data_IF_525365291373
#
_entry.id   IF_525365291373
#
_cell.length_a   1.000
_cell.length_b   1.000
_cell.length_c   1.000
_cell.angle_alpha   90.00
_cell.angle_beta   90.00
_cell.angle_gamma   90.00
#
_symmetry.space_group_name_H-M   'P 1'
#
loop_
_entity.id
_entity.type
_entity.pdbx_description
1 polymer ?
#
# COMPACT_ATOMS: atom_id res chain seq x y z
N UNK A 1 1.16 -19.98 6.41
CA UNK A 1 0.83 -21.36 5.45
C UNK A 1 0.46 -20.02 4.72
N UNK A 2 0.69 -20.17 2.92
CA UNK A 2 -0.23 -19.55 1.90
C UNK A 2 -1.36 -20.70 1.78
N UNK A 3 -2.64 -20.04 1.89
CA UNK A 3 -3.93 -20.81 2.00
C UNK A 3 -4.50 -20.12 0.72
N UNK A 4 -4.01 -19.16 0.19
CA UNK A 4 -4.81 -18.61 -1.14
C UNK A 4 -3.79 -17.93 -1.98
N UNK A 5 -4.25 -18.19 -3.16
CA UNK A 5 -3.26 -17.20 -4.02
C UNK A 5 -3.55 -15.93 -4.34
N UNK A 6 -2.80 -14.77 -4.53
CA UNK A 6 -3.44 -13.40 -4.38
C UNK A 6 -3.69 -12.96 -6.01
N UNK A 7 -5.03 -12.87 -5.80
CA UNK A 7 -5.55 -12.22 -7.10
C UNK A 7 -6.44 -10.82 -7.34
N UNK A 8 -5.84 -10.80 -8.70
CA UNK A 8 -6.68 -9.35 -9.11
C UNK A 8 -8.12 -9.82 -9.85
N UNK A 9 -8.93 -9.50 -9.44
CA UNK A 9 -10.44 -9.53 -9.67
C UNK A 9 -11.57 -8.30 -9.90
N UNK A 10 -11.84 -9.02 -11.18
CA UNK A 10 -12.30 -7.80 -12.30
C UNK A 10 -14.15 -8.17 -12.17
N UNK A 11 -14.78 -7.42 -11.40
CA UNK A 11 -16.30 -7.48 -11.86
C UNK A 11 -16.81 -6.61 -12.62
N UNK A 12 -18.37 -7.00 -13.39
CA UNK A 12 -19.12 -6.19 -13.62
C UNK A 12 -19.91 -5.57 -12.85
N UNK A 13 -21.02 -4.56 -12.83
CA UNK A 13 -22.03 -3.88 -12.22
C UNK A 13 -23.00 -4.45 -10.68
N UNK A 14 -23.39 -5.80 -11.18
CA UNK A 14 -23.47 -6.74 -10.33
C UNK A 14 -23.12 -7.38 -9.31
N UNK A 15 -21.53 -7.73 -9.47
CA UNK A 15 -20.46 -7.92 -8.85
C UNK A 15 -19.92 -9.58 -9.01
N UNK A 16 -20.38 -9.79 -10.54
CA UNK A 16 -19.85 -11.01 -11.43
C UNK A 16 -18.99 -11.05 -11.57
N UNK A 17 -18.10 -11.92 -10.89
CA UNK A 17 -16.20 -12.20 -11.45
C UNK A 17 -16.80 -12.36 -13.33
N UNK A 18 -15.60 -11.39 -13.80
CA UNK A 18 -15.78 -11.26 -15.15
C UNK A 18 -14.13 -12.07 -15.39
N UNK A 19 -12.89 -11.77 -14.51
CA UNK A 19 -11.70 -11.99 -14.99
C UNK A 19 -11.33 -12.25 -13.97
N UNK A 20 -10.45 -13.53 -13.30
CA UNK A 20 -9.64 -13.51 -12.69
C UNK A 20 -7.83 -13.76 -12.86
N UNK A 21 -7.56 -12.46 -12.40
CA UNK A 21 -5.77 -12.76 -12.94
C UNK A 21 -5.00 -13.01 -11.86
N UNK A 22 -3.90 -14.00 -12.00
CA UNK A 22 -3.03 -14.62 -11.35
C UNK A 22 -1.60 -13.67 -11.32
N UNK A 23 -0.67 -14.02 -10.39
CA UNK A 23 0.37 -13.42 -10.61
C UNK A 23 1.06 -14.87 -11.40
N UNK A 24 2.45 -14.40 -11.95
CA UNK A 24 3.41 -15.05 -12.80
C UNK A 24 4.04 -16.41 -11.48
N UNK A 25 3.75 -17.66 -12.43
CA UNK A 25 3.93 -18.73 -11.56
C UNK A 25 5.36 -18.81 -10.88
N UNK A 26 5.98 -18.22 -11.00
CA UNK A 26 7.55 -18.06 -10.54
C UNK A 26 7.24 -16.98 -9.10
N UNK A 27 6.51 -16.02 -9.10
CA UNK A 27 5.86 -15.09 -7.98
C UNK A 27 5.19 -15.87 -7.01
N UNK A 28 4.60 -16.72 -7.65
CA UNK A 28 3.35 -17.52 -6.65
C UNK A 28 4.07 -18.70 -6.04
N UNK A 29 4.36 -19.37 -6.60
CA UNK A 29 6.05 -19.90 -5.91
C UNK A 29 6.67 -19.06 -4.55
N UNK A 30 7.40 -18.14 -4.65
CA UNK A 30 7.95 -17.55 -3.29
C UNK A 30 6.68 -16.86 -2.45
N UNK A 31 5.67 -16.67 -2.97
CA UNK A 31 4.44 -15.73 -2.15
C UNK A 31 4.33 -16.52 -0.32
N UNK A 32 4.61 -15.33 0.52
CA UNK A 32 4.24 -15.64 1.84
C UNK A 32 2.97 -15.42 1.92
N UNK A 33 2.14 -15.55 3.53
CA UNK A 33 0.95 -15.09 3.82
C UNK A 33 0.31 -13.45 3.80
N UNK A 34 1.42 -12.91 3.26
CA UNK A 34 1.21 -11.27 3.10
C UNK A 34 1.03 -10.79 1.93
N UNK A 35 0.16 -10.39 1.28
CA UNK A 35 -0.74 -10.32 0.14
C UNK A 35 -0.26 -9.33 -0.43
N UNK A 36 -0.99 -8.51 -1.33
CA UNK A 36 -1.63 -7.00 -2.15
C UNK A 36 -2.33 -6.28 -0.76
N UNK A 37 -2.12 -4.95 -0.45
CA UNK A 37 -2.54 -4.52 0.61
C UNK A 37 -3.28 -3.10 -0.14
N UNK A 38 -2.70 -2.56 -1.35
CA UNK A 38 -3.75 -1.52 -1.94
C UNK A 38 -3.69 -2.14 -3.67
N UNK A 39 -4.32 -1.53 -4.04
CA UNK A 39 -4.96 -1.44 -5.42
C UNK A 39 -5.41 -0.18 -6.28
N UNK A 40 -5.05 0.16 -7.24
CA UNK A 40 -5.52 1.18 -8.38
C UNK A 40 -4.76 0.93 -9.41
N UNK A 41 -6.29 1.49 -10.28
CA UNK A 41 -6.28 1.16 -11.24
C UNK A 41 -6.05 3.11 -12.21
N UNK A 42 -4.73 3.50 -12.64
CA UNK A 42 -4.57 4.61 -14.20
C UNK A 42 -4.16 4.41 -15.48
N UNK A 43 -4.77 4.99 -16.20
CA UNK A 43 -3.90 4.68 -17.68
C UNK A 43 -4.28 3.64 -18.18
N UNK A 44 -5.60 2.70 -18.14
CA UNK A 44 -5.69 1.37 -18.54
C UNK A 44 -4.84 -0.13 -17.67
N UNK A 45 -3.62 0.49 -16.70
CA UNK A 45 -3.36 -0.91 -15.83
C UNK A 45 -3.90 -0.39 -14.56
N UNK A 46 -3.28 -1.97 -14.02
CA UNK A 46 -3.99 -2.08 -13.01
C UNK A 46 -2.84 -2.28 -11.64
N UNK A 47 -2.30 -1.24 -10.78
CA UNK A 47 -1.57 -1.23 -9.74
C UNK A 47 -1.80 -1.99 -8.46
N UNK A 48 -0.60 -2.63 -7.70
CA UNK A 48 -0.92 -3.24 -6.56
C UNK A 48 0.08 -3.58 -5.74
N UNK A 49 0.21 -2.86 -3.94
CA UNK A 49 1.06 -2.57 -3.46
C UNK A 49 1.16 -4.32 -2.88
N UNK A 50 2.45 -4.62 -2.89
CA UNK A 50 2.60 -5.95 -2.21
C UNK A 50 3.48 -5.64 -0.25
N UNK A 51 2.91 -5.98 0.36
CA UNK A 51 2.95 -5.42 1.80
C UNK A 51 4.49 -5.57 2.00
N UNK A 52 5.19 -6.62 1.86
CA UNK A 52 6.51 -6.52 2.31
C UNK A 52 7.20 -7.77 1.10
N UNK A 53 8.58 -7.59 1.09
CA UNK A 53 9.60 -8.39 0.19
C UNK A 53 9.19 -10.21 1.07
N UNK A 54 8.74 -10.71 -0.33
CA UNK A 54 8.84 -12.69 -0.49
C UNK A 54 9.96 -13.08 -0.71
N UNK A 55 9.86 -14.22 0.00
CA UNK A 55 11.15 -15.21 -0.12
C UNK A 55 12.75 -14.47 0.31
N UNK A 56 13.64 -14.42 -0.51
CA UNK A 56 15.01 -13.89 0.06
C UNK A 56 15.55 -12.35 -0.75
N UNK A 57 13.92 -11.76 -0.72
CA UNK A 57 14.13 -10.11 -1.63
C UNK A 57 14.42 -9.02 -0.65
N UNK A 58 15.03 -8.51 -0.81
CA UNK A 58 15.25 -7.12 0.06
C UNK A 58 14.27 -6.09 0.27
N UNK A 59 13.41 -6.19 -0.67
CA UNK A 59 12.22 -5.14 -0.68
C UNK A 59 11.18 -5.29 -0.99
N UNK A 60 9.37 -5.28 -0.69
CA UNK A 60 8.47 -5.31 -1.36
C UNK A 60 8.48 -4.81 -3.42
N UNK A 61 7.53 -5.46 -3.62
CA UNK A 61 7.08 -5.10 -5.01
C UNK A 61 5.92 -4.25 -5.32
N UNK A 62 5.91 -3.00 -6.04
CA UNK A 62 4.93 -2.17 -7.09
C UNK A 62 4.30 -3.51 -8.15
N UNK A 63 3.88 -4.38 -8.36
CA UNK A 63 3.33 -5.28 -9.40
C UNK A 63 2.07 -3.98 -10.37
N UNK A 64 2.60 -4.32 -11.27
CA UNK A 64 1.79 -3.08 -12.38
C UNK A 64 1.22 -4.70 -13.82
N UNK A 65 0.18 -4.65 -13.78
CA UNK A 65 -0.41 -5.37 -14.65
C UNK A 65 -1.35 -4.84 -15.65
N UNK A 66 -0.83 -5.00 -17.14
CA UNK A 66 -1.45 -3.98 -18.19
C UNK A 66 -2.44 -4.98 -18.62
N UNK A 67 -3.52 -4.47 -18.66
CA UNK A 67 -4.96 -5.39 -18.91
C UNK A 67 -5.11 -5.80 -20.60
N UNK A 68 -4.56 -4.95 -21.49
CA UNK A 68 -4.88 -4.90 -23.01
C UNK A 68 -3.52 -6.04 -23.14
N UNK A 69 -2.89 -6.40 -22.34
CA UNK A 69 -1.43 -6.97 -22.96
C UNK A 69 -1.57 -8.76 -22.34
N UNK A 70 -2.33 -8.20 -21.03
CA UNK A 70 -2.30 -9.43 -19.98
C UNK A 70 -0.58 -9.60 -19.58
N UNK A 71 -0.34 -8.90 -19.16
CA UNK A 71 1.12 -8.86 -18.86
C UNK A 71 1.63 -8.19 -17.45
N UNK A 72 2.93 -8.53 -16.72
CA UNK A 72 2.83 -8.26 -15.51
C UNK A 72 4.10 -7.55 -15.66
N UNK A 73 4.17 -6.41 -15.08
CA UNK A 73 5.67 -5.86 -14.45
C UNK A 73 5.94 -5.70 -13.24
N UNK A 74 7.23 -5.85 -12.54
CA UNK A 74 7.46 -5.41 -11.07
C UNK A 74 8.60 -4.40 -10.95
N UNK A 75 7.85 -3.47 -9.96
CA UNK A 75 9.65 -2.42 -9.92
C UNK A 75 9.53 -3.02 -7.80
N UNK A 76 10.60 -3.15 -7.30
CA UNK A 76 10.91 -3.08 -6.32
C UNK A 76 10.88 -1.16 -5.78
N UNK A 77 10.26 -1.79 -4.15
CA UNK A 77 9.72 -0.34 -3.36
C UNK A 77 10.90 -0.08 -2.15
N UNK A 78 12.23 0.66 -1.98
CA UNK A 78 13.10 0.87 -1.13
C UNK A 78 11.99 0.99 0.29
N UNK A 79 11.90 -0.13 1.44
CA UNK A 79 11.34 0.12 2.63
C UNK A 79 12.46 0.74 3.74
N UNK A 80 11.72 1.69 4.58
CA UNK A 80 12.50 1.80 5.81
C UNK A 80 12.67 0.73 6.49
N UNK A 81 13.74 1.27 6.97
CA UNK A 81 14.23 0.33 8.59
C UNK A 81 13.40 0.47 9.72
N UNK A 82 13.17 -0.45 10.09
CA UNK A 82 12.06 -0.53 11.26
C UNK A 82 12.71 0.43 12.60
N UNK A 83 12.25 1.38 12.90
CA UNK A 83 12.80 1.99 13.82
C UNK A 83 11.71 2.63 15.18
N UNK A 84 10.70 1.36 15.45
CA UNK A 84 10.36 1.19 17.03
C UNK A 84 10.89 0.61 18.13
N UNK A 85 11.14 1.25 19.15
CA UNK A 85 11.58 0.73 20.05
C UNK A 85 11.17 -0.83 20.55
N UNK A 86 10.03 -0.98 20.20
CA UNK A 86 9.05 -2.24 20.61
C UNK A 86 9.86 -3.05 19.44
N UNK A 87 10.28 -2.75 18.57
CA UNK A 87 10.60 -3.51 17.13
C UNK A 87 9.47 -3.73 16.19
N UNK A 88 9.20 -4.93 15.63
CA UNK A 88 8.34 -5.11 14.47
C UNK A 88 8.92 -4.82 13.08
N UNK A 89 8.15 -4.63 12.09
CA UNK A 89 8.03 -4.84 10.87
C UNK A 89 7.24 -3.72 10.19
N UNK A 90 7.88 -3.02 9.09
CA UNK A 90 7.61 -1.80 7.54
C UNK A 90 6.90 -2.79 7.18
N UNK A 91 6.06 -1.96 6.06
CA UNK A 91 5.37 -2.53 4.95
C UNK A 91 4.28 -1.38 4.13
N UNK A 92 4.02 -2.17 2.84
CA UNK A 92 2.67 -1.06 2.16
C UNK A 92 1.66 -1.09 2.91
N UNK A 93 0.77 -0.39 2.72
CA UNK A 93 -1.03 -0.17 2.77
C UNK A 93 -1.90 0.36 2.09
N UNK A 94 -1.27 0.99 1.14
CA UNK A 94 -2.15 1.55 0.22
C UNK A 94 -1.37 1.81 -0.76
N UNK A 95 -1.78 2.60 -2.07
CA UNK A 95 -1.32 2.55 -3.73
C UNK A 95 -2.62 3.74 -3.66
N UNK A 96 -2.38 5.17 -4.22
CA UNK A 96 -3.36 5.74 -4.60
C UNK A 96 -2.53 7.00 -5.91
N UNK A 97 -3.44 6.85 -7.48
CA UNK A 97 -2.67 7.40 -8.05
C UNK A 97 -2.84 8.69 -7.80
N UNK A 98 -1.63 9.51 -8.32
CA UNK A 98 -1.70 11.55 -8.41
C UNK A 98 -1.45 11.84 -9.74
N UNK A 99 -1.68 10.76 -10.67
CA UNK A 99 -1.73 11.43 -11.85
C UNK A 99 -0.36 11.48 -12.60
N UNK A 100 -0.10 11.66 -14.00
CA UNK A 100 1.26 11.45 -14.48
C UNK A 100 1.71 10.65 -14.13
N UNK A 101 1.17 8.97 -13.84
CA UNK A 101 2.43 8.01 -13.45
C UNK A 101 2.83 8.13 -12.13
N UNK A 102 2.47 9.18 -11.11
CA UNK A 102 3.04 9.88 -9.97
C UNK A 102 1.74 8.51 -9.01
N UNK A 103 2.23 8.12 -7.93
CA UNK A 103 1.28 6.94 -7.00
C UNK A 103 1.85 7.88 -5.82
N UNK A 104 0.82 7.76 -4.14
CA UNK A 104 1.22 7.88 -3.54
C UNK A 104 0.82 6.35 -2.67
N UNK A 105 2.18 6.24 -1.43
CA UNK A 105 1.97 5.21 -1.02
C UNK A 105 1.75 5.33 0.57
N UNK A 106 1.39 4.27 1.36
CA UNK A 106 1.45 4.47 2.24
C UNK A 106 2.17 3.59 2.84
N UNK A 107 2.96 3.97 3.32
CA UNK A 107 4.45 3.21 4.51
C UNK A 107 4.06 3.08 6.16
N UNK A 108 4.37 2.07 6.35
CA UNK A 108 3.78 2.21 7.91
C UNK A 108 4.50 0.65 8.82
N UNK A 109 5.16 1.36 10.11
CA UNK A 109 5.23 -0.14 10.91
C UNK A 109 4.09 -0.32 11.56
N UNK A 110 4.12 -1.87 12.25
CA UNK A 110 3.39 -2.74 12.43
C UNK A 110 2.58 -2.75 14.64
N UNK A 111 3.60 -1.07 14.62
CA UNK A 111 3.28 -0.29 16.10
C UNK A 111 2.28 0.50 15.85
N UNK A 112 1.42 0.63 16.96
CA UNK A 112 0.28 2.04 17.50
C UNK A 112 0.53 2.64 18.78
N UNK A 113 -0.22 3.41 18.71
CA UNK A 113 0.03 4.14 20.17
C UNK A 113 1.56 4.97 20.33
N UNK A 114 2.02 4.92 21.62
CA UNK A 114 4.06 5.41 21.97
C UNK A 114 4.68 4.80 21.52
N UNK A 115 4.61 3.47 20.68
CA UNK A 115 5.75 2.37 19.89
C UNK A 115 5.40 2.41 18.05
N UNK A 116 4.12 3.24 17.85
CA UNK A 116 4.22 3.55 16.49
C UNK A 116 5.30 4.85 16.02
N UNK A 117 6.51 4.22 15.18
CA UNK A 117 7.53 5.55 14.88
C UNK A 117 7.97 5.44 13.35
N UNK A 118 6.86 5.07 12.69
CA UNK A 118 7.00 5.20 11.25
C UNK A 118 4.71 5.05 10.62
N UNK A 119 4.80 6.20 10.30
CA UNK A 119 3.25 6.60 9.62
C UNK A 119 3.51 7.48 8.64
N UNK A 120 3.91 7.12 7.41
CA UNK A 120 4.48 8.44 5.95
C UNK A 120 3.47 8.03 4.56
N UNK A 121 3.46 9.03 4.08
CA UNK A 121 3.05 9.10 2.64
C UNK A 121 4.21 9.88 1.96
N UNK A 122 4.52 8.43 1.03
CA UNK A 122 5.47 8.55 0.31
C UNK A 122 4.94 8.92 -1.56
N UNK A 123 5.60 9.71 -2.58
CA UNK A 123 5.29 9.58 -3.42
C UNK A 123 6.29 8.83 -4.69
N UNK A 124 5.61 8.06 -5.62
CA UNK A 124 6.72 7.79 -6.30
C UNK A 124 6.58 7.90 -7.98
N UNK A 125 7.33 7.88 -8.93
CA UNK A 125 7.37 8.08 -10.13
C UNK A 125 7.33 6.63 -10.71
N UNK A 126 6.21 6.19 -11.24
CA UNK A 126 6.23 4.96 -12.32
C UNK A 126 6.69 5.13 -13.71
N UNK A 127 6.60 6.06 -14.42
CA UNK A 127 6.26 6.76 -16.05
C UNK A 127 7.20 6.07 -16.56
N UNK A 128 8.39 5.87 -15.95
CA UNK A 128 9.97 6.02 -16.88
C UNK A 128 10.88 4.56 -16.26
N UNK A 129 9.98 4.08 -15.66
CA UNK A 129 10.90 2.95 -15.19
C UNK A 129 10.36 0.99 -15.36
N UNK A 130 12.01 0.86 -15.95
CA UNK A 130 11.87 -0.43 -16.45
C UNK A 130 11.86 -1.86 -15.37
N UNK A 131 10.98 -2.84 -16.20
CA UNK A 131 10.48 -3.84 -15.29
C UNK A 131 12.12 -4.38 -14.79
N UNK A 132 11.64 -4.81 -12.83
CA UNK A 132 12.58 -4.97 -12.36
C UNK A 132 13.64 -3.72 -11.22
N UNK A 133 13.37 -3.23 -11.52
CA UNK A 133 14.11 -1.66 -11.42
C UNK A 133 13.35 -1.83 -9.76
N UNK A 134 14.43 -0.70 -9.17
CA UNK A 134 13.80 -0.15 -7.21
C UNK A 134 13.56 1.18 -7.83
N UNK A 135 12.25 1.60 -7.24
CA UNK A 135 12.11 3.05 -7.39
C UNK A 135 12.39 3.91 -6.76
N UNK A 136 12.58 5.16 -7.18
CA UNK A 136 12.75 6.70 -6.17
C UNK A 136 11.54 6.92 -5.28
N UNK A 137 11.73 6.63 -4.23
CA UNK A 137 10.24 7.40 -3.12
C UNK A 137 10.78 9.02 -2.63
N UNK A 138 9.58 9.73 -2.35
CA UNK A 138 9.76 11.09 -1.88
C UNK A 138 8.89 11.35 -0.85
N UNK A 139 9.86 11.66 0.64
CA UNK A 139 8.66 11.41 1.53
C UNK A 139 7.39 13.20 1.50
N UNK A 140 6.36 12.20 1.34
CA UNK A 140 5.55 13.69 1.34
C UNK A 140 4.65 14.55 2.59
N UNK A 141 4.54 13.06 3.36
CA UNK A 141 4.33 13.35 4.72
C UNK A 141 4.75 12.22 5.96
N UNK A 142 4.63 13.07 6.83
CA UNK A 142 4.78 12.05 8.33
C UNK A 142 3.75 12.21 9.33
N UNK A 143 2.93 11.25 9.25
CA UNK A 143 1.44 11.08 9.66
C UNK A 143 1.30 11.19 11.15
N UNK A 144 2.25 10.93 11.93
CA UNK A 144 2.33 10.67 13.44
C UNK A 144 1.88 11.61 14.13
N UNK A 145 1.83 12.79 13.72
CA UNK A 145 1.50 14.36 14.01
C UNK A 145 -0.39 14.90 13.93
N UNK A 146 -0.39 14.09 12.31
CA UNK A 146 -1.78 13.92 12.22
C UNK A 146 -2.83 13.09 13.06
N UNK A 147 -2.14 12.13 12.96
CA UNK A 147 -2.83 11.04 14.18
C UNK A 147 -2.64 11.38 15.42
N UNK A 148 -1.78 11.77 16.14
CA UNK A 148 -2.24 12.06 17.57
C UNK A 148 -2.82 13.77 17.73
N UNK A 149 -3.03 14.00 16.70
CA UNK A 149 -3.87 15.55 16.88
C UNK A 149 -4.70 15.56 18.02
N UNK A 150 -5.10 16.46 18.92
CA UNK A 150 -6.15 16.31 20.09
C UNK A 150 -5.69 15.48 21.36
N UNK A 151 -4.46 14.32 21.47
CA UNK A 151 -4.70 13.67 22.12
C UNK A 151 -4.51 12.08 21.83
N UNK A 152 -4.92 12.04 20.52
CA UNK A 152 -5.36 10.82 19.82
C UNK A 152 -4.27 9.60 19.91
N UNK A 153 -5.01 8.36 20.32
CA UNK A 153 -3.49 7.58 20.01
C UNK A 153 -3.73 6.90 18.63
N UNK A 154 -2.44 6.71 18.30
CA UNK A 154 -2.04 6.68 17.27
C UNK A 154 -2.67 5.27 16.70
N UNK A 155 -2.97 5.16 15.60
CA UNK A 155 -3.67 4.03 15.19
C UNK A 155 -2.00 3.26 14.80
N UNK A 156 -2.44 1.66 14.64
CA UNK A 156 -1.06 0.84 14.15
C UNK A 156 -1.86 0.60 12.85
N UNK A 157 -2.86 0.76 12.35
CA UNK A 157 -2.86 0.46 10.69
C UNK A 157 -3.55 1.59 10.14
N UNK A 158 -2.84 2.31 9.08
CA UNK A 158 -3.37 3.15 8.01
C UNK A 158 -3.47 2.75 6.91
N UNK A 159 -4.42 2.71 6.58
CA UNK A 159 -4.39 1.50 5.61
C UNK A 159 -5.43 1.99 4.05
N UNK A 160 -5.89 3.43 4.19
CA UNK A 160 -6.33 3.79 3.22
C UNK A 160 -5.80 5.17 2.78
N UNK A 161 -5.98 5.31 1.66
CA UNK A 161 -5.61 6.88 0.82
C UNK A 161 -6.41 7.13 -0.37
N UNK A 162 -6.82 8.35 -0.61
CA UNK A 162 -7.40 9.03 -1.80
C UNK A 162 -6.91 10.40 -2.01
N UNK A 163 -7.16 10.80 -2.95
CA UNK A 163 -7.01 12.33 -3.79
C UNK A 163 -7.92 12.47 -4.16
N UNK A 164 -8.53 13.74 -3.92
CA UNK A 164 -9.68 14.43 -4.19
C UNK A 164 -9.56 15.25 -5.74
N UNK A 165 -10.63 15.43 -6.60
CA UNK A 165 -10.34 16.52 -7.68
C UNK A 165 -9.56 17.77 -7.39
N UNK A 166 -10.45 18.13 -5.86
CA UNK A 166 -8.99 19.60 -5.62
C UNK A 166 -7.73 19.32 -4.86
N UNK A 167 -7.46 18.49 -4.77
CA UNK A 167 -6.09 18.06 -4.41
C UNK A 167 -6.07 17.67 -3.32
N UNK A 168 -7.23 17.46 -2.19
CA UNK A 168 -7.33 16.84 -0.52
C UNK A 168 -6.89 15.65 -0.72
N UNK A 169 -5.64 15.01 0.67
CA UNK A 169 -5.44 13.95 0.45
C UNK A 169 -6.15 13.80 1.81
N UNK A 170 -7.31 12.30 1.54
CA UNK A 170 -7.20 11.47 2.68
C UNK A 170 -7.20 10.25 3.10
N UNK A 171 -6.84 9.67 4.60
CA UNK A 171 -6.12 8.91 4.94
C UNK A 171 -7.37 8.36 5.87
N UNK A 172 -7.35 7.18 6.01
CA UNK A 172 -8.22 5.96 7.07
C UNK A 172 -7.08 4.50 7.72
N UNK A 173 -7.91 4.67 8.97
CA UNK A 173 -7.58 3.61 9.74
C UNK A 173 -8.20 2.45 9.48
N UNK A 174 -7.56 0.91 9.49
CA UNK A 174 -8.30 0.12 9.74
C UNK A 174 -8.45 -0.46 11.66
N UNK A 175 -10.00 -0.67 11.77
CA UNK A 175 -9.73 -0.73 13.45
C UNK A 175 -9.71 -2.36 13.49
N UNK A 176 -9.50 -3.17 12.74
CA UNK A 176 -9.39 -3.97 13.03
C UNK A 176 -10.49 -4.99 13.96
N UNK A 177 -11.81 -4.37 13.52
CA UNK A 177 -13.15 -4.64 14.47
C UNK A 177 -13.15 -4.88 16.03
N UNK A 178 -12.40 -4.45 16.75
CA UNK A 178 -11.61 -4.36 18.30
C UNK A 178 -10.74 -4.95 18.00
N UNK A 179 -9.59 -5.93 17.36
CA UNK A 179 -9.21 -7.25 17.73
C UNK A 179 -7.53 -5.98 17.62
N UNK A 180 -6.97 -5.54 19.43
CA UNK A 180 -5.97 -4.77 19.84
C UNK A 180 -5.79 -3.68 19.61
N UNK A 181 -7.22 -3.07 19.10
CA UNK A 181 -7.65 -1.63 18.71
C UNK A 181 -8.81 -1.10 19.63
N UNK A 182 -9.12 0.48 19.65
CA UNK A 182 -10.35 0.92 20.46
C UNK A 182 -11.45 0.44 19.55
N UNK A 183 -11.50 0.31 18.39
CA UNK A 183 -12.23 0.41 17.39
C UNK A 183 -13.01 1.38 16.71
N UNK A 184 -12.07 2.29 16.89
CA UNK A 184 -12.44 4.08 16.29
C UNK A 184 -11.88 3.82 14.77
N UNK A 185 -13.01 4.36 13.71
CA UNK A 185 -12.09 4.63 12.47
C UNK A 185 -12.07 6.07 12.16
N UNK A 186 -11.02 6.78 11.86
CA UNK A 186 -11.24 7.77 11.70
C UNK A 186 -10.81 7.90 9.86
N UNK A 187 -11.08 9.14 9.38
CA UNK A 187 -11.17 9.62 8.39
C UNK A 187 -10.55 10.67 8.57
N UNK A 188 -9.91 11.36 8.02
CA UNK A 188 -8.58 12.30 8.33
C UNK A 188 -8.50 13.23 7.20
N UNK A 189 -9.11 14.48 6.67
CA UNK A 189 -8.46 15.79 5.68
C UNK A 189 -7.41 15.92 5.79
N UNK A 190 -6.14 15.65 5.22
CA UNK A 190 -4.87 16.34 5.46
C UNK A 190 -4.74 17.43 4.50
N UNK A 191 -5.59 17.59 3.74
CA UNK A 191 -5.23 18.74 2.46
C UNK A 191 -4.21 18.22 1.27
N UNK A 192 -4.11 19.95 0.38
CA UNK A 192 -3.05 19.20 -0.27
C UNK A 192 -1.64 18.92 0.63
N UNK A 193 -1.15 17.89 -0.37
CA UNK A 193 0.42 17.40 0.16
C UNK A 193 1.18 18.95 -0.26
#
# INVERSE_FOLDING_TARGET
PVESANLLIKTDAGGVITQAVMLPDALNQIQLRFGFEGVAEYDSKVYVAMQRAWGDEDNPRIGIYDVANDAWQFMFYPLEASASAAGGWVGLSDITPLGNGRFLIIERDNQGGPDAAIKRLYSVDISTVTDGATLNKTLERDLLNDLSAGGAIIAEKVEGSAITSNGDVFIINDNDGVDDNSGETRLLNLGAL
#
